data_IF_900928332836
#
_entry.id   IF_900928332836
#
_cell.length_a   1.000
_cell.length_b   1.000
_cell.length_c   1.000
_cell.angle_alpha   90.00
_cell.angle_beta   90.00
_cell.angle_gamma   90.00
#
_symmetry.space_group_name_H-M   'P 1'
#
loop_
_entity.id
_entity.type
_entity.pdbx_description
1 polymer ?
#
# COMPACT_ATOMS: atom_id res chain seq x y z
N UNK A 1 -5.82 -28.16 1.64
CA UNK A 1 -5.12 -27.37 2.09
C UNK A 1 -4.41 -26.13 1.97
N UNK A 2 -3.10 -26.38 0.66
CA UNK A 2 -2.80 -25.36 -0.14
C UNK A 2 -3.54 -24.17 -0.79
N UNK A 3 -4.94 -24.63 -1.44
CA UNK A 3 -5.25 -23.75 -2.11
C UNK A 3 -5.52 -22.31 -0.81
N UNK A 4 -5.86 -22.64 0.87
CA UNK A 4 -6.13 -21.84 2.61
C UNK A 4 -5.23 -21.36 2.84
N UNK A 5 -4.01 -22.28 2.65
CA UNK A 5 -2.85 -21.24 3.09
C UNK A 5 -2.06 -20.35 1.87
N UNK A 6 -2.69 -20.40 0.73
CA UNK A 6 -2.71 -19.37 -0.72
C UNK A 6 -3.64 -18.21 -0.34
N UNK A 7 -4.48 -18.26 -0.17
CA UNK A 7 -5.68 -17.27 0.36
C UNK A 7 -5.27 -16.17 1.49
N UNK A 8 -4.97 -17.04 2.74
CA UNK A 8 -4.17 -16.15 3.61
C UNK A 8 -3.38 -15.85 3.85
N UNK A 9 -2.43 -16.49 2.63
CA UNK A 9 -0.72 -15.69 2.94
C UNK A 9 -0.90 -14.73 1.68
N UNK A 10 -1.90 -14.77 0.85
CA UNK A 10 -1.83 -13.62 -0.22
C UNK A 10 -2.99 -12.57 0.97
N UNK A 11 -4.24 -12.65 1.34
CA UNK A 11 -4.28 -11.81 2.38
C UNK A 11 -3.62 -10.79 3.40
N UNK A 12 -2.51 -11.73 3.85
CA UNK A 12 -1.87 -11.01 5.26
C UNK A 12 -0.49 -10.13 4.17
N UNK A 13 -0.38 -10.62 3.17
CA UNK A 13 0.67 -10.01 2.24
C UNK A 13 0.32 -8.58 1.63
N UNK A 14 -0.82 -8.88 1.10
CA UNK A 14 -1.45 -7.47 0.62
C UNK A 14 -1.65 -6.59 1.56
N UNK A 15 -2.10 -6.84 2.74
CA UNK A 15 -2.50 -5.76 3.47
C UNK A 15 -0.91 -5.49 4.29
N UNK A 16 0.00 -6.22 4.58
CA UNK A 16 1.40 -5.83 5.27
C UNK A 16 2.11 -4.66 3.96
N UNK A 17 1.98 -5.17 2.74
CA UNK A 17 2.08 -4.10 1.77
C UNK A 17 1.59 -2.99 1.77
N UNK A 18 0.31 -2.72 1.99
CA UNK A 18 -0.88 -1.77 1.90
C UNK A 18 -0.19 -0.96 3.14
N UNK A 19 -0.34 -1.86 4.15
CA UNK A 19 0.26 -0.89 5.40
C UNK A 19 1.48 -0.42 5.45
N UNK A 20 2.44 -0.85 5.21
CA UNK A 20 3.89 -0.92 5.47
C UNK A 20 4.52 0.32 4.49
N UNK A 21 4.10 -0.25 2.90
CA UNK A 21 4.97 0.29 2.18
C UNK A 21 3.48 1.20 1.65
N UNK A 22 2.62 1.07 1.27
CA UNK A 22 1.90 2.28 0.65
C UNK A 22 1.00 3.49 1.57
N UNK A 23 0.98 2.97 3.22
CA UNK A 23 0.47 4.21 3.84
C UNK A 23 1.94 4.81 4.68
N UNK A 24 2.79 3.50 5.42
CA UNK A 24 3.11 4.31 6.52
C UNK A 24 4.76 5.06 5.46
N UNK A 25 5.21 4.22 4.60
CA UNK A 25 6.38 5.15 3.68
C UNK A 25 5.65 5.46 2.74
N UNK A 26 4.93 5.69 2.14
CA UNK A 26 4.23 6.59 0.52
C UNK A 26 3.19 7.61 1.08
N UNK A 27 2.43 7.11 1.80
CA UNK A 27 1.94 8.34 2.99
C UNK A 27 2.20 9.41 3.38
N UNK A 28 2.32 8.29 4.67
CA UNK A 28 3.22 9.44 5.61
C UNK A 28 4.77 9.71 5.79
N UNK A 29 5.34 9.05 4.62
CA UNK A 29 6.99 9.06 5.21
C UNK A 29 7.48 8.95 6.57
N UNK A 30 7.30 8.04 6.76
CA UNK A 30 7.56 7.64 8.44
C UNK A 30 9.29 7.05 8.40
N UNK A 31 9.36 6.88 7.23
CA UNK A 31 11.13 5.62 7.15
C UNK A 31 11.28 6.20 5.85
N UNK A 32 12.61 6.22 5.61
CA UNK A 32 13.61 6.55 4.35
C UNK A 32 13.92 5.13 3.81
N UNK A 33 13.70 4.84 2.47
CA UNK A 33 14.41 3.66 2.02
C UNK A 33 15.51 3.93 1.49
N UNK A 34 16.22 2.77 0.85
CA UNK A 34 17.21 2.95 -0.15
C UNK A 34 16.86 2.72 -1.40
N UNK A 35 17.31 3.11 -2.73
CA UNK A 35 16.69 3.01 -3.97
C UNK A 35 16.56 1.16 -3.62
N UNK A 36 17.49 0.12 -3.96
CA UNK A 36 16.89 -0.81 -3.87
C UNK A 36 15.69 -1.33 -3.07
N UNK A 37 15.97 -0.97 -1.54
CA UNK A 37 14.52 -1.87 -0.94
C UNK A 37 12.95 -1.06 -1.61
N UNK A 38 13.00 0.30 -2.17
CA UNK A 38 12.09 0.94 -2.92
C UNK A 38 11.66 0.21 -3.79
N UNK A 39 12.28 -0.09 -4.81
CA UNK A 39 11.96 -0.89 -5.91
C UNK A 39 11.41 -2.09 -5.61
N UNK A 40 12.14 -3.07 -4.47
CA UNK A 40 11.31 -4.23 -3.99
C UNK A 40 10.41 -4.16 -3.37
N UNK A 41 9.91 -3.15 -3.00
CA UNK A 41 8.48 -3.20 -2.56
C UNK A 41 7.77 -2.74 -2.93
N UNK A 42 7.62 -2.04 -4.20
CA UNK A 42 7.51 -1.16 -5.05
C UNK A 42 6.75 -2.78 -6.09
N UNK A 43 7.96 -3.84 -6.52
CA UNK A 43 7.32 -4.74 -7.27
C UNK A 43 6.39 -5.87 -6.66
N UNK A 44 7.20 -5.52 -5.33
CA UNK A 44 6.32 -6.51 -4.01
C UNK A 44 5.15 -6.61 -3.95
N UNK A 45 4.50 -5.06 -3.81
CA UNK A 45 3.22 -4.47 -3.92
C UNK A 45 2.41 -4.97 -4.72
N UNK A 46 3.05 -4.34 -6.21
CA UNK A 46 2.41 -4.93 -7.30
C UNK A 46 1.64 -6.15 -7.55
N UNK A 47 2.79 -7.24 -7.10
CA UNK A 47 2.69 -8.54 -7.11
C UNK A 47 1.56 -9.04 -5.88
N UNK A 48 1.31 -8.59 -5.21
CA UNK A 48 0.22 -8.76 -3.52
C UNK A 48 -1.11 -8.09 -3.87
N UNK A 49 -1.03 -7.39 -4.47
CA UNK A 49 -2.30 -6.23 -4.75
C UNK A 49 -2.78 -7.17 -5.83
N UNK A 50 -1.92 -7.01 -6.91
CA UNK A 50 -2.50 -7.50 -8.44
C UNK A 50 -3.99 -6.91 -8.93
N UNK A 51 -5.09 -6.85 -8.92
CA UNK A 51 -5.86 -5.68 -9.99
C UNK A 51 -6.27 -4.90 -9.09
N UNK A 52 -5.75 -4.65 -7.92
CA UNK A 52 -6.66 -3.74 -6.74
C UNK A 52 -5.47 -2.75 -6.46
N UNK A 53 -3.75 -2.68 -7.16
CA UNK A 53 -2.91 -1.91 -7.33
C UNK A 53 -3.17 -0.71 -7.35
N UNK A 54 -2.49 0.04 -6.78
CA UNK A 54 -2.27 1.40 -7.10
C UNK A 54 -1.17 2.02 -6.76
N UNK A 55 -0.43 2.97 -7.63
CA UNK A 55 0.56 3.53 -8.24
C UNK A 55 0.40 4.13 -6.30
N UNK A 56 1.84 3.93 -6.06
CA UNK A 56 2.00 4.33 -4.57
C UNK A 56 2.24 6.16 -4.14
N UNK A 57 2.15 6.99 -5.69
CA UNK A 57 2.02 8.04 -5.92
C UNK A 57 0.03 8.49 -5.71
N UNK A 58 -0.17 7.66 -6.24
CA UNK A 58 -1.61 7.86 -6.78
C UNK A 58 -2.79 7.73 -4.88
N UNK A 59 -2.43 6.10 -4.40
CA UNK A 59 -2.03 6.01 -2.93
C UNK A 59 -1.80 7.21 -1.96
N UNK A 60 -0.74 7.70 -1.91
CA UNK A 60 -0.59 9.00 -1.13
C UNK A 60 -0.81 10.25 -1.10
N UNK A 61 -1.44 10.45 -2.36
CA UNK A 61 -2.25 11.52 -3.17
C UNK A 61 -3.82 11.33 -2.30
N UNK A 62 -4.14 10.30 -2.16
CA UNK A 62 -5.73 9.83 -1.84
C UNK A 62 -5.98 10.17 -0.70
N UNK A 63 -4.97 9.32 0.02
CA UNK A 63 -4.82 8.92 1.56
C UNK A 63 -4.55 10.51 2.34
N UNK A 64 -3.52 11.13 1.71
CA UNK A 64 -3.26 12.53 2.26
C UNK A 64 -4.68 13.78 1.94
N UNK A 65 -5.35 13.25 0.92
CA UNK A 65 -6.83 14.04 0.81
C UNK A 65 -7.20 13.45 2.05
N UNK A 66 -7.44 12.42 2.15
CA UNK A 66 -8.67 11.82 3.37
C UNK A 66 -8.24 12.53 4.39
N UNK A 67 -6.91 12.75 4.84
CA UNK A 67 -6.08 13.30 6.46
C UNK A 67 -6.84 14.60 6.20
N UNK A 68 -6.85 15.49 4.93
CA UNK A 68 -6.75 17.02 4.61
C UNK A 68 -8.40 17.51 5.12
N UNK A 69 -9.41 16.39 4.08
CA UNK A 69 -10.74 16.86 4.25
C UNK A 69 -11.69 15.57 5.00
N UNK A 70 -10.52 15.23 5.81
CA UNK A 70 -11.80 14.20 6.75
C UNK A 70 -12.88 14.97 7.69
N UNK A 71 -14.31 13.95 7.43
CA UNK A 71 -15.50 14.41 7.17
C UNK A 71 -16.30 15.39 6.74
N UNK A 72 -15.72 15.83 5.37
CA UNK A 72 -16.04 16.69 4.89
C UNK A 72 -16.75 15.97 3.12
N UNK A 73 -17.46 16.69 2.26
CA UNK A 73 -17.60 16.08 1.40
C UNK A 73 -16.35 15.81 -0.11
N UNK A 74 -15.33 16.46 0.33
CA UNK A 74 -13.60 16.57 -0.25
C UNK A 74 -13.20 15.43 0.12
N UNK A 75 -13.46 14.68 0.61
CA UNK A 75 -12.94 13.08 1.51
C UNK A 75 -13.36 12.17 0.15
N UNK A 76 -12.20 11.58 -0.40
CA UNK A 76 -12.07 10.69 -1.74
C UNK A 76 -12.65 9.34 -1.07
#
# INVERSE_FOLDING_TARGET
MVILVFFVAHYYLSLFTQTFYLHRYAAHKMFTMNKFWERFFFLFTYICQGSSFLSPRAYALLHRMHHAYSDTELDP
#
